data_IF_894911541588
#
_entry.id   IF_894911541588
#
_cell.length_a   1.000
_cell.length_b   1.000
_cell.length_c   1.000
_cell.angle_alpha   90.00
_cell.angle_beta   90.00
_cell.angle_gamma   90.00
#
_symmetry.space_group_name_H-M   'P 1'
#
loop_
_entity.id
_entity.type
_entity.pdbx_description
1 polymer ?
#
# COMPACT_ATOMS: atom_id res chain seq x y z
N UNK A 1 10.47 -26.54 2.60
CA UNK A 1 11.94 -26.27 1.90
C UNK A 1 12.40 -25.57 1.23
N UNK A 2 12.54 -24.48 0.63
CA UNK A 2 12.74 -23.86 -0.45
C UNK A 2 13.67 -24.06 -1.37
N UNK A 3 12.88 -24.56 -2.46
CA UNK A 3 13.91 -25.10 -3.81
C UNK A 3 14.47 -23.83 -3.96
N UNK A 4 15.76 -23.32 -4.66
CA UNK A 4 15.89 -22.22 -5.46
C UNK A 4 16.07 -22.73 -6.42
N UNK A 5 15.55 -21.62 -7.83
CA UNK A 5 14.95 -21.79 -8.79
C UNK A 5 15.95 -20.66 -9.33
N UNK A 6 16.85 -20.67 -10.68
CA UNK A 6 17.59 -19.44 -11.33
C UNK A 6 16.92 -19.41 -12.70
N UNK A 7 17.12 -18.15 -13.29
CA UNK A 7 16.65 -17.80 -14.62
C UNK A 7 17.83 -18.02 -15.73
N UNK A 8 18.42 -18.88 -15.65
CA UNK A 8 19.28 -18.58 -17.55
C UNK A 8 18.88 -18.65 -18.61
N UNK A 9 19.59 -17.68 -19.28
CA UNK A 9 19.78 -17.82 -20.45
C UNK A 9 20.62 -18.80 -21.69
N UNK A 10 20.04 -19.37 -22.69
CA UNK A 10 20.44 -20.15 -23.13
C UNK A 10 21.16 -19.62 -24.37
N UNK A 11 22.20 -20.18 -25.30
CA UNK A 11 23.19 -19.84 -26.48
C UNK A 11 22.22 -19.56 -27.27
N UNK A 12 21.64 -19.96 -27.73
CA UNK A 12 20.04 -19.90 -28.76
C UNK A 12 19.46 -17.99 -28.61
N UNK A 13 19.67 -17.65 -27.04
CA UNK A 13 19.20 -15.94 -26.50
C UNK A 13 17.57 -16.48 -26.03
N UNK A 14 17.34 -17.31 -25.72
CA UNK A 14 16.01 -18.05 -25.03
C UNK A 14 16.66 -18.03 -23.52
N UNK A 15 15.35 -18.39 -22.76
CA UNK A 15 15.17 -18.41 -21.61
C UNK A 15 15.00 -19.59 -20.72
N UNK A 16 15.64 -20.06 -19.98
CA UNK A 16 15.23 -21.52 -19.45
C UNK A 16 15.23 -21.27 -17.31
N UNK A 17 14.18 -21.86 -16.64
CA UNK A 17 14.19 -21.98 -15.35
C UNK A 17 15.28 -23.57 -14.78
N UNK A 18 16.41 -23.23 -14.23
CA UNK A 18 17.23 -23.92 -13.65
C UNK A 18 17.54 -24.67 -12.22
N UNK A 19 17.25 -25.54 -12.05
CA UNK A 19 17.31 -25.72 -10.28
C UNK A 19 18.95 -25.68 -9.70
N UNK A 20 19.66 -25.34 -9.08
CA UNK A 20 20.51 -25.13 -8.30
C UNK A 20 21.60 -26.22 -9.10
N UNK A 21 21.24 -26.93 -9.49
CA UNK A 21 21.69 -28.93 -9.59
C UNK A 21 22.27 -28.20 -10.73
N UNK A 22 21.91 -27.47 -11.63
CA UNK A 22 21.88 -26.81 -13.74
C UNK A 22 20.93 -27.96 -14.44
N UNK A 23 19.46 -28.73 -13.39
CA UNK A 23 18.86 -29.54 -14.17
C UNK A 23 17.65 -28.38 -14.80
N UNK A 24 17.65 -29.03 -15.94
CA UNK A 24 16.23 -28.03 -16.40
C UNK A 24 14.69 -28.13 -15.90
N UNK A 25 14.38 -27.03 -15.17
CA UNK A 25 12.87 -27.35 -14.76
C UNK A 25 11.67 -27.18 -15.51
N UNK A 26 11.95 -25.65 -16.66
CA UNK A 26 11.07 -25.25 -17.12
C UNK A 26 11.49 -24.83 -18.40
N UNK A 27 11.15 -24.50 -19.34
CA UNK A 27 11.34 -23.35 -21.08
C UNK A 27 12.16 -24.64 -21.66
N UNK A 28 12.13 -24.17 -23.43
CA UNK A 28 12.87 -22.45 -23.08
C UNK A 28 11.80 -21.73 -23.40
N UNK A 29 11.85 -20.23 -22.70
CA UNK A 29 10.91 -19.58 -22.79
C UNK A 29 11.99 -18.08 -23.88
N UNK A 30 10.88 -17.88 -24.83
CA UNK A 30 11.46 -16.74 -25.73
C UNK A 30 11.70 -15.54 -25.53
N UNK A 31 10.94 -15.33 -24.04
CA UNK A 31 11.76 -13.73 -23.48
C UNK A 31 11.75 -13.83 -21.59
N UNK A 32 12.39 -12.92 -21.60
CA UNK A 32 12.95 -13.36 -20.20
C UNK A 32 11.78 -13.19 -18.81
N UNK A 33 10.80 -11.80 -19.07
CA UNK A 33 9.48 -11.89 -19.15
C UNK A 33 8.22 -13.03 -18.92
N UNK A 34 8.76 -14.04 -19.45
CA UNK A 34 7.87 -15.26 -19.20
C UNK A 34 8.31 -16.47 -18.49
N UNK A 35 9.81 -16.14 -18.75
CA UNK A 35 10.60 -17.11 -17.46
C UNK A 35 9.99 -16.38 -16.34
N UNK A 36 10.65 -15.22 -15.82
CA UNK A 36 10.27 -14.83 -14.41
C UNK A 36 8.31 -15.08 -14.04
N UNK A 37 7.48 -15.12 -15.00
CA UNK A 37 6.11 -15.41 -15.12
C UNK A 37 5.75 -16.72 -14.48
N UNK A 38 6.68 -17.72 -15.32
CA UNK A 38 6.88 -19.26 -15.05
C UNK A 38 7.18 -19.38 -13.69
N UNK A 39 8.45 -18.49 -12.87
CA UNK A 39 8.88 -18.83 -12.00
C UNK A 39 8.07 -18.84 -10.49
N UNK A 40 7.55 -17.20 -11.11
CA UNK A 40 6.41 -17.16 -9.74
C UNK A 40 5.22 -18.05 -9.84
N UNK A 41 5.10 -18.59 -10.95
CA UNK A 41 3.98 -19.63 -11.09
C UNK A 41 4.30 -20.81 -9.65
N UNK A 42 5.28 -21.22 -10.11
CA UNK A 42 5.96 -22.38 -9.45
C UNK A 42 6.29 -22.04 -8.49
N UNK A 43 7.09 -21.05 -7.78
CA UNK A 43 6.84 -20.80 -6.22
C UNK A 43 5.50 -20.97 -5.60
N UNK A 44 4.48 -19.93 -6.36
CA UNK A 44 2.73 -20.07 -5.72
C UNK A 44 2.43 -21.62 -5.84
N UNK A 45 2.83 -22.41 -6.41
CA UNK A 45 2.22 -23.90 -6.44
C UNK A 45 2.22 -24.51 -5.12
N UNK A 46 2.69 -23.63 -4.17
CA UNK A 46 2.48 -24.13 -2.88
C UNK A 46 1.25 -24.12 -2.32
N UNK A 47 0.28 -23.64 -3.64
CA UNK A 47 -1.23 -23.63 -2.77
C UNK A 47 -2.10 -23.67 -3.93
N UNK A 48 -2.50 -25.16 -4.21
CA UNK A 48 -3.33 -25.45 -4.61
C UNK A 48 -5.18 -24.39 -5.09
N UNK A 49 -4.87 -23.41 -5.17
CA UNK A 49 -5.43 -22.29 -5.62
C UNK A 49 -5.45 -21.94 -7.05
N UNK A 50 -6.85 -22.03 -8.07
CA UNK A 50 -7.03 -21.52 -9.12
C UNK A 50 -6.82 -20.20 -9.34
N UNK A 51 -6.32 -19.40 -10.47
CA UNK A 51 -5.76 -18.32 -10.74
C UNK A 51 -6.81 -17.38 -10.37
N UNK A 52 -6.69 -16.69 -9.57
CA UNK A 52 -7.83 -15.52 -8.90
C UNK A 52 -7.55 -14.20 -10.11
N UNK A 53 -8.61 -13.77 -10.83
CA UNK A 53 -8.66 -12.68 -11.99
C UNK A 53 -8.33 -11.82 -10.94
N UNK A 54 -6.95 -10.87 -11.26
CA UNK A 54 -7.12 -9.62 -10.59
C UNK A 54 -8.28 -9.09 -10.60
N UNK A 55 -9.04 -8.35 -9.82
CA UNK A 55 -9.88 -7.56 -9.79
C UNK A 55 -9.52 -6.53 -10.10
N UNK A 56 -10.37 -5.85 -11.02
CA UNK A 56 -10.28 -4.58 -12.08
C UNK A 56 -10.68 -3.65 -10.89
N UNK A 57 -10.76 -3.95 -9.45
CA UNK A 57 -11.57 -2.50 -8.04
C UNK A 57 -10.47 -1.54 -8.57
N UNK A 58 -10.82 -0.41 -9.58
CA UNK A 58 -10.16 0.78 -9.17
C UNK A 58 -9.60 1.22 -7.77
N UNK A 59 -8.35 1.32 -7.54
CA UNK A 59 -7.77 1.69 -6.65
C UNK A 59 -8.48 3.11 -6.09
N UNK A 60 -8.89 3.20 -5.29
CA UNK A 60 -9.81 4.27 -4.29
C UNK A 60 -8.87 5.03 -4.15
N UNK A 61 -8.25 6.05 -5.10
CA UNK A 61 -7.70 7.42 -4.78
C UNK A 61 -8.53 8.38 -4.66
N UNK A 62 -9.38 8.70 -3.31
CA UNK A 62 -10.56 9.02 -3.81
C UNK A 62 -11.49 9.37 -2.15
N UNK A 63 -12.62 10.12 -2.09
CA UNK A 63 -13.61 9.91 -1.01
C UNK A 63 -14.03 8.18 -1.12
N UNK A 64 -13.85 7.94 0.07
CA UNK A 64 -14.42 6.06 0.17
C UNK A 64 -16.06 6.13 -0.34
N UNK A 65 -16.02 5.79 -1.32
CA UNK A 65 -17.46 5.18 -1.81
C UNK A 65 -18.66 5.12 -0.75
N UNK A 66 -20.02 5.45 -0.44
CA UNK A 66 -20.64 4.57 0.51
C UNK A 66 -20.45 3.01 1.01
N UNK A 67 -20.65 2.90 2.26
CA UNK A 67 -20.64 1.42 2.63
C UNK A 67 -22.15 1.28 1.71
N UNK A 68 -21.11 -0.71 1.20
CA UNK A 68 -22.82 -1.11 0.18
C UNK A 68 -23.96 -1.15 1.28
N UNK A 69 -25.33 -1.38 0.86
CA UNK A 69 -26.56 -1.14 0.99
C UNK A 69 -26.82 -0.01 1.70
N UNK A 70 -26.36 1.16 1.80
CA UNK A 70 -26.74 2.33 2.70
C UNK A 70 -26.92 3.11 1.66
N UNK A 71 -28.05 4.29 1.57
CA UNK A 71 -28.14 4.91 1.06
C UNK A 71 -27.83 6.38 1.51
N UNK A 72 -27.28 7.39 0.93
CA UNK A 72 -26.80 8.74 1.35
C UNK A 72 -27.78 9.55 2.41
N UNK A 73 -29.53 9.03 1.92
CA UNK A 73 -30.37 9.67 3.23
C UNK A 73 -30.35 8.78 4.66
N UNK A 74 -29.72 7.70 4.17
CA UNK A 74 -30.07 6.62 5.54
C UNK A 74 -28.79 7.74 6.43
N UNK A 75 -27.63 7.16 5.44
CA UNK A 75 -26.55 8.10 6.59
C UNK A 75 -26.85 9.53 7.07
N UNK A 76 -27.34 10.07 6.57
CA UNK A 76 -27.62 12.18 7.19
C UNK A 76 -28.80 11.35 7.99
N UNK A 77 -29.61 10.48 8.38
CA UNK A 77 -30.50 10.32 9.27
C UNK A 77 -29.76 9.80 10.25
N UNK A 78 -29.10 8.80 10.36
CA UNK A 78 -27.82 7.87 11.18
C UNK A 78 -27.14 9.29 11.70
N UNK A 79 -26.46 10.15 11.31
CA UNK A 79 -25.88 11.59 11.49
C UNK A 79 -26.50 12.55 12.35
N UNK A 80 -27.81 12.29 12.02
CA UNK A 80 -28.74 13.51 12.69
C UNK A 80 -29.07 13.02 14.09
N UNK A 81 -29.06 11.98 13.99
CA UNK A 81 -29.80 10.67 15.53
C UNK A 81 -28.34 10.77 16.18
N UNK A 82 -26.94 10.50 15.64
CA UNK A 82 -25.88 10.47 16.61
C UNK A 82 -25.87 11.74 17.44
N UNK A 83 -25.95 12.88 16.52
CA UNK A 83 -25.43 14.36 17.40
C UNK A 83 -27.10 14.67 17.70
N UNK A 84 -28.11 14.18 18.03
CA UNK A 84 -29.08 14.08 19.33
C UNK A 84 -28.92 13.35 20.45
N UNK A 85 -28.31 11.90 19.72
CA UNK A 85 -28.20 11.19 21.14
C UNK A 85 -26.34 11.81 21.77
N UNK A 86 -25.31 12.17 21.24
CA UNK A 86 -24.68 13.03 21.77
C UNK A 86 -24.73 14.35 22.76
N UNK A 87 -25.74 15.10 22.34
CA UNK A 87 -26.58 16.23 22.83
C UNK A 87 -27.47 15.62 24.01
N UNK A 88 -27.87 14.33 24.43
CA UNK A 88 -28.12 13.60 25.18
C UNK A 88 -27.75 13.23 25.93
N UNK A 89 -26.39 12.73 25.68
CA UNK A 89 -25.63 11.98 26.73
C UNK A 89 -25.30 12.89 28.11
N UNK A 90 -24.83 11.86 29.43
CA UNK A 90 -24.64 12.50 30.45
C UNK A 90 -23.51 13.50 30.22
N UNK A 91 -23.62 14.89 31.21
CA UNK A 91 -22.32 15.36 31.02
C UNK A 91 -21.11 14.99 30.95
N UNK A 92 -21.15 13.99 32.25
CA UNK A 92 -19.73 13.14 32.32
C UNK A 92 -19.55 12.19 31.02
N UNK A 93 -20.02 12.04 30.06
CA UNK A 93 -19.54 11.14 28.93
C UNK A 93 -19.23 12.43 28.16
N UNK A 94 -19.70 13.61 28.02
CA UNK A 94 -19.52 14.51 27.16
C UNK A 94 -18.25 15.27 27.45
N UNK A 95 -17.69 15.03 28.45
CA UNK A 95 -16.70 15.80 29.12
C UNK A 95 -15.30 15.12 29.08
N UNK A 96 -15.62 13.29 28.94
CA UNK A 96 -14.44 12.44 28.83
C UNK A 96 -14.27 12.71 26.96
N UNK A 97 -15.23 12.59 26.33
CA UNK A 97 -15.22 12.61 24.94
C UNK A 97 -14.22 13.66 24.42
N UNK A 98 -14.92 15.04 24.96
CA UNK A 98 -14.58 16.49 24.64
C UNK A 98 -13.00 16.09 25.21
N UNK A 99 -12.39 15.62 26.34
CA UNK A 99 -11.01 15.62 26.64
C UNK A 99 -10.23 14.21 25.82
N UNK A 100 -10.80 13.71 25.07
CA UNK A 100 -10.60 12.46 24.41
C UNK A 100 -10.45 13.13 23.02
N UNK A 101 -11.00 13.81 22.18
CA UNK A 101 -11.28 14.04 21.04
C UNK A 101 -11.73 15.76 20.95
N UNK A 102 -10.08 16.04 21.02
CA UNK A 102 -9.52 17.77 20.80
C UNK A 102 -9.10 17.24 18.72
N UNK A 103 -10.00 17.78 18.11
CA UNK A 103 -10.03 17.91 16.51
C UNK A 103 -8.81 19.34 16.17
N UNK A 104 -8.44 20.43 17.34
CA UNK A 104 -7.41 21.01 17.08
C UNK A 104 -6.58 20.80 18.02
N UNK A 105 -6.27 19.83 19.06
CA UNK A 105 -5.45 19.22 19.64
C UNK A 105 -4.12 18.06 19.18
N UNK A 106 -5.21 17.08 18.27
CA UNK A 106 -4.90 16.55 17.56
C UNK A 106 -3.56 16.87 16.63
N UNK A 107 -4.79 18.02 15.88
CA UNK A 107 -3.85 18.76 14.92
C UNK A 107 -2.69 19.24 14.93
N UNK A 108 -2.60 20.05 16.15
CA UNK A 108 -1.18 20.62 16.36
C UNK A 108 -0.53 19.81 17.11
N UNK A 109 -0.76 18.27 17.22
CA UNK A 109 -0.12 17.33 18.28
C UNK A 109 0.63 16.70 16.69
N UNK A 110 -0.28 16.60 15.79
CA UNK A 110 0.59 16.02 13.86
C UNK A 110 1.30 16.95 13.56
N UNK A 111 0.97 18.51 13.67
CA UNK A 111 1.50 19.55 13.07
C UNK A 111 2.84 19.51 14.17
N UNK A 112 3.12 19.32 15.18
CA UNK A 112 4.74 19.43 16.17
C UNK A 112 5.36 18.05 15.51
N UNK A 113 4.74 17.02 15.67
CA UNK A 113 5.24 15.53 15.58
C UNK A 113 6.16 15.77 13.52
N UNK A 114 4.75 16.35 13.00
CA UNK A 114 5.41 15.89 11.61
C UNK A 114 5.99 16.94 11.51
N UNK A 115 5.69 18.49 11.40
CA UNK A 115 5.85 19.60 10.88
C UNK A 115 4.47 20.13 10.44
N UNK A 116 4.28 21.39 9.61
CA UNK A 116 3.61 21.71 8.60
C UNK A 116 3.55 21.04 7.66
N UNK A 117 2.94 20.26 7.19
CA UNK A 117 2.60 19.70 6.19
C UNK A 117 1.96 20.40 5.10
N UNK A 118 1.94 21.74 4.80
CA UNK A 118 0.99 22.47 3.96
C UNK A 118 1.80 23.33 3.14
N UNK A 119 1.24 24.18 2.66
CA UNK A 119 2.12 25.35 1.80
C UNK A 119 3.18 26.46 2.18
N UNK A 120 2.82 26.39 3.44
CA UNK A 120 3.50 27.05 4.48
C UNK A 120 4.35 26.10 5.30
N UNK A 121 5.18 25.14 4.81
CA UNK A 121 6.58 24.78 5.27
C UNK A 121 7.53 24.99 4.32
N UNK A 122 8.39 25.46 4.62
CA UNK A 122 9.94 26.01 3.84
C UNK A 122 10.12 24.59 2.82
N UNK A 123 9.66 24.46 1.64
CA UNK A 123 10.58 23.09 0.54
C UNK A 123 11.45 23.78 0.52
N UNK A 124 12.47 23.18 1.34
CA UNK A 124 14.22 23.19 0.69
C UNK A 124 14.35 22.80 -0.82
N UNK A 125 14.54 23.75 -1.49
CA UNK A 125 14.89 23.33 -2.62
C UNK A 125 16.41 22.60 -2.82
N UNK A 126 16.36 21.52 -3.06
CA UNK A 126 17.66 20.79 -3.42
C UNK A 126 18.57 20.50 -4.49
N UNK A 127 19.38 20.94 -4.84
CA UNK A 127 20.12 20.64 -6.00
C UNK A 127 20.85 19.09 -5.87
N UNK A 128 20.16 18.56 -7.21
CA UNK A 128 20.57 16.97 -7.25
C UNK A 128 21.50 17.18 -7.61
N UNK A 129 22.56 18.12 -7.72
CA UNK A 129 24.29 17.80 -8.00
C UNK A 129 24.55 17.99 -6.14
N UNK A 130 24.20 18.68 -5.28
CA UNK A 130 24.43 18.92 -4.24
C UNK A 130 24.73 17.81 -3.44
N UNK A 131 23.36 17.21 -3.43
CA UNK A 131 23.22 16.22 -2.90
C UNK A 131 23.56 14.90 -3.15
N UNK A 132 24.38 14.74 -4.60
CA UNK A 132 24.60 13.46 -4.45
C UNK A 132 25.95 13.69 -4.25
N UNK A 133 27.28 14.50 -4.09
CA UNK A 133 28.27 15.11 -3.47
C UNK A 133 28.39 14.77 -2.52
N UNK A 134 27.31 15.19 -1.70
CA UNK A 134 27.11 15.41 -0.21
C UNK A 134 27.44 14.02 0.40
N UNK A 135 26.12 13.02 -0.52
CA UNK A 135 25.86 11.39 -0.15
C UNK A 135 27.08 10.50 -0.98
N UNK A 136 27.81 10.60 -1.87
CA UNK A 136 28.97 10.14 -2.22
C UNK A 136 30.11 10.43 -1.17
N UNK A 137 30.07 11.69 -0.50
CA UNK A 137 31.30 11.82 0.31
C UNK A 137 31.22 11.26 2.16
N UNK A 138 29.69 10.80 2.10
CA UNK A 138 29.28 10.36 3.61
C UNK A 138 29.34 8.58 3.03
N UNK A 139 29.70 8.20 2.47
CA UNK A 139 30.16 6.52 1.86
C UNK A 139 31.35 6.33 2.38
#
# INVERSE_FOLDING_TARGET
MSTLINVTRNDDGQFELTDQGGNLVAGPFETNAAAWKALDRIDDDSANRPDKSRSSKKVRWGKPGLPKGKSKKALKRQEKQMKINAAKAPGWLRTVAAKTFDPVGERKYRDYRLGTFGAASEVKRIDPAIYLAEKAAKK
#
